data_IF_558155423556
#
_entry.id   IF_558155423556
#
_cell.length_a   1.000
_cell.length_b   1.000
_cell.length_c   1.000
_cell.angle_alpha   90.00
_cell.angle_beta   90.00
_cell.angle_gamma   90.00
#
_symmetry.space_group_name_H-M   'P 1'
#
loop_
_entity.id
_entity.type
_entity.pdbx_description
1 polymer ?
#
# COMPACT_ATOMS: atom_id res chain seq x y z
N UNK A 1 -12.83 -6.96 -1.61
CA UNK A 1 -11.24 -6.47 -2.29
C UNK A 1 -10.48 -6.96 -3.53
N UNK A 2 -9.98 -6.18 -4.28
CA UNK A 2 -9.45 -6.41 -5.65
C UNK A 2 -7.76 -6.32 -5.58
N UNK A 3 -6.92 -7.05 -6.06
CA UNK A 3 -5.82 -7.20 -6.05
C UNK A 3 -5.03 -7.12 -7.76
N UNK A 4 -4.62 -6.04 -7.58
CA UNK A 4 -3.97 -5.34 -9.19
C UNK A 4 -2.72 -5.84 -8.84
N UNK A 5 -2.15 -6.90 -9.69
CA UNK A 5 -0.40 -7.24 -9.30
C UNK A 5 0.03 -6.79 -10.80
N UNK A 6 1.51 -6.33 -10.57
CA UNK A 6 2.12 -5.59 -11.65
C UNK A 6 2.05 -4.31 -11.93
N UNK A 7 2.39 -3.97 -12.81
CA UNK A 7 2.54 -1.99 -13.45
C UNK A 7 1.34 -1.82 -14.02
N UNK A 8 1.14 -2.56 -15.08
CA UNK A 8 0.13 -2.39 -15.75
C UNK A 8 -1.26 -2.02 -15.57
N UNK A 9 -1.38 -1.37 -14.76
CA UNK A 9 -2.55 -1.48 -13.90
C UNK A 9 -4.10 -0.77 -14.80
N UNK A 10 -4.93 -1.64 -15.11
CA UNK A 10 -6.57 -1.00 -15.36
C UNK A 10 -7.48 -0.78 -14.90
N UNK A 11 -6.52 0.03 -14.00
CA UNK A 11 -6.97 0.90 -12.57
C UNK A 11 -8.23 1.17 -13.34
N UNK A 12 -8.84 2.03 -14.33
CA UNK A 12 -10.29 2.55 -14.42
C UNK A 12 -11.19 1.59 -14.47
N UNK A 13 -10.66 0.25 -14.82
CA UNK A 13 -11.60 -0.86 -15.15
C UNK A 13 -12.37 -1.41 -13.43
N UNK A 14 -11.28 -1.16 -12.56
CA UNK A 14 -11.41 -1.73 -11.38
C UNK A 14 -12.23 -0.84 -10.72
N UNK A 15 -13.04 0.07 -11.19
CA UNK A 15 -14.20 1.47 -10.75
C UNK A 15 -15.25 0.24 -10.73
N UNK A 16 -15.33 -0.22 -11.90
CA UNK A 16 -16.52 -1.50 -12.29
C UNK A 16 -16.92 -2.41 -11.22
N UNK A 17 -16.09 -3.06 -10.97
CA UNK A 17 -15.63 -4.04 -9.76
C UNK A 17 -16.90 -4.15 -8.36
N UNK A 18 -17.66 -4.65 -8.25
CA UNK A 18 -18.15 -4.91 -6.99
C UNK A 18 -17.74 -4.89 -5.77
N UNK A 19 -16.29 -4.08 -5.60
CA UNK A 19 -15.51 -4.37 -4.48
C UNK A 19 -15.59 -2.53 -3.85
N UNK A 20 -15.00 -3.07 -2.33
CA UNK A 20 -14.91 -1.86 -1.64
C UNK A 20 -13.36 -1.26 -1.75
N UNK A 21 -12.79 -2.29 -1.48
CA UNK A 21 -11.11 -1.84 -1.70
C UNK A 21 -10.44 -2.12 -2.92
N UNK A 22 -9.28 -1.55 -3.53
CA UNK A 22 -8.62 -2.18 -4.34
C UNK A 22 -7.23 -1.87 -3.98
N UNK A 23 -6.19 -3.28 -4.40
CA UNK A 23 -5.15 -2.82 -4.09
C UNK A 23 -4.04 -3.20 -4.93
N UNK A 24 -2.77 -2.47 -5.10
CA UNK A 24 -2.05 -1.95 -6.42
C UNK A 24 -0.72 -1.68 -5.73
N UNK A 25 0.22 -1.74 -6.46
CA UNK A 25 1.65 -1.61 -6.12
C UNK A 25 2.00 0.30 -6.63
N UNK A 26 1.05 1.00 -5.83
CA UNK A 26 1.09 2.44 -5.85
C UNK A 26 2.74 3.16 -5.40
N UNK A 27 3.89 2.30 -5.76
CA UNK A 27 5.34 2.42 -4.93
C UNK A 27 5.78 2.53 -6.32
N UNK A 28 5.88 1.66 -7.68
CA UNK A 28 6.09 1.61 -8.76
C UNK A 28 5.15 1.42 -10.18
N UNK A 29 4.13 1.47 -9.81
CA UNK A 29 2.77 1.15 -11.33
C UNK A 29 2.45 3.04 -11.78
N UNK A 30 3.69 3.84 -11.15
CA UNK A 30 3.39 5.29 -11.93
C UNK A 30 1.78 5.79 -11.69
N UNK A 31 0.87 5.20 -10.40
CA UNK A 31 -0.54 5.34 -10.00
C UNK A 31 -0.46 5.41 -8.27
N UNK A 32 -0.69 6.69 -7.98
CA UNK A 32 0.18 6.67 -6.05
C UNK A 32 -1.42 6.71 -5.82
N UNK A 33 -1.53 5.95 -4.12
CA UNK A 33 -2.84 5.88 -3.34
C UNK A 33 -3.71 6.89 -3.73
N UNK A 34 -3.55 8.45 -3.44
CA UNK A 34 -4.44 9.43 -3.89
C UNK A 34 -5.32 9.48 -5.52
N UNK A 35 -4.50 9.45 -6.31
CA UNK A 35 -4.76 9.25 -7.74
C UNK A 35 -5.53 7.86 -7.87
N UNK A 36 -5.21 6.73 -7.26
CA UNK A 36 -6.05 5.75 -7.85
C UNK A 36 -7.11 5.71 -6.70
N UNK A 37 -7.72 6.37 -5.86
CA UNK A 37 -8.74 6.27 -5.23
C UNK A 37 -9.50 6.95 -5.91
N UNK A 38 -8.69 8.41 -6.27
CA UNK A 38 -9.89 9.84 -7.04
C UNK A 38 -10.30 8.61 -8.23
N UNK A 39 -9.67 7.88 -9.11
CA UNK A 39 -10.02 7.23 -9.96
C UNK A 39 -10.76 6.13 -10.06
N UNK A 40 -10.88 5.38 -9.02
CA UNK A 40 -11.58 4.25 -8.61
C UNK A 40 -12.96 4.57 -7.99
N UNK A 41 -12.72 5.79 -7.25
CA UNK A 41 -13.77 5.47 -6.39
C UNK A 41 -13.67 4.99 -5.08
N UNK A 42 -12.96 3.73 -4.89
CA UNK A 42 -13.02 2.83 -3.89
C UNK A 42 -11.22 3.21 -3.02
N UNK A 43 -11.86 2.55 -1.79
CA UNK A 43 -10.49 2.27 -0.85
C UNK A 43 -9.43 1.56 -1.68
N UNK A 44 -7.86 2.74 -1.37
CA UNK A 44 -6.72 1.49 -1.46
C UNK A 44 -5.73 0.78 -0.21
N UNK A 45 -5.39 0.45 -0.35
CA UNK A 45 -4.78 -1.11 -0.19
C UNK A 45 -3.23 -1.37 -0.65
N UNK A 46 -2.49 -0.63 0.04
CA UNK A 46 -0.84 -0.22 -0.06
C UNK A 46 0.11 0.46 0.93
N UNK A 47 0.78 0.88 0.75
CA UNK A 47 1.89 1.57 0.85
C UNK A 47 3.46 0.70 1.88
N UNK A 48 2.83 0.15 1.76
CA UNK A 48 4.86 -0.90 2.21
C UNK A 48 4.88 -1.78 0.89
N UNK A 49 6.63 -1.06 0.81
CA UNK A 49 7.49 -1.89 -0.33
C UNK A 49 7.56 -3.64 -0.26
N UNK A 50 6.39 -4.04 -0.64
CA UNK A 50 6.94 -5.68 -1.05
C UNK A 50 8.65 -5.90 -1.02
N UNK A 51 8.90 -5.49 -2.22
CA UNK A 51 10.55 -6.28 -2.79
C UNK A 51 11.48 -5.65 -1.48
N UNK A 52 11.20 -4.08 -0.96
CA UNK A 52 12.43 -3.52 -0.25
C UNK A 52 12.30 -4.06 1.61
N UNK A 53 10.66 -4.14 2.32
CA UNK A 53 10.10 -4.52 3.78
C UNK A 53 11.24 -5.73 4.22
N UNK A 54 12.13 -6.10 3.70
CA UNK A 54 13.25 -6.96 4.16
C UNK A 54 14.47 -6.67 4.04
N UNK A 55 14.99 -5.47 3.53
CA UNK A 55 16.32 -4.87 3.39
C UNK A 55 16.35 -3.78 4.13
N UNK A 56 15.28 -3.03 4.75
CA UNK A 56 14.86 -1.86 5.43
C UNK A 56 15.31 -2.05 6.72
N UNK A 57 15.41 -0.86 7.60
CA UNK A 57 15.37 -0.99 8.74
C UNK A 57 13.95 -0.64 9.62
N UNK A 58 13.63 -0.67 10.90
CA UNK A 58 12.47 -0.68 11.77
C UNK A 58 12.47 1.08 11.09
N UNK A 59 13.32 2.05 11.36
CA UNK A 59 13.15 3.56 11.33
C UNK A 59 12.53 3.64 9.71
N UNK A 60 13.19 2.89 8.76
CA UNK A 60 12.46 3.46 7.30
C UNK A 60 11.61 2.88 7.36
N UNK A 61 11.42 1.86 8.13
CA UNK A 61 9.79 1.19 7.85
C UNK A 61 9.09 2.04 8.33
N UNK A 62 8.97 2.92 9.72
CA UNK A 62 8.24 3.53 9.95
C UNK A 62 8.08 4.61 9.70
N UNK A 63 9.62 5.29 8.60
CA UNK A 63 9.01 6.85 7.70
C UNK A 63 8.14 6.39 6.49
N UNK A 64 8.57 5.29 5.79
CA UNK A 64 7.83 4.34 4.71
C UNK A 64 6.11 4.79 5.07
N UNK A 65 5.86 4.07 6.60
CA UNK A 65 4.30 3.97 6.97
C UNK A 65 3.91 5.72 6.92
N UNK A 66 4.13 6.60 7.63
CA UNK A 66 4.35 7.24 7.53
C UNK A 66 3.95 8.40 6.33
N UNK A 67 4.56 7.82 5.97
CA UNK A 67 4.75 8.86 3.94
C UNK A 67 3.83 8.21 3.44
N UNK A 68 2.97 7.18 3.53
CA UNK A 68 2.12 6.51 2.76
C UNK A 68 0.76 6.67 3.51
N UNK A 69 0.70 6.61 4.88
CA UNK A 69 -0.51 8.08 5.55
C UNK A 69 -0.42 9.19 4.73
N UNK A 70 0.16 10.23 4.89
CA UNK A 70 0.71 11.47 4.53
C UNK A 70 -0.14 11.52 2.69
N UNK A 71 0.69 10.87 1.98
CA UNK A 71 0.04 10.56 0.33
C UNK A 71 -1.50 10.00 0.69
N UNK A 72 -2.10 9.13 1.38
CA UNK A 72 -3.26 8.46 1.40
C UNK A 72 -4.46 9.50 2.14
N UNK A 73 -4.22 10.42 3.25
CA UNK A 73 -5.05 11.19 4.18
C UNK A 73 -6.21 10.13 5.19
N UNK A 74 -7.04 10.72 5.51
CA UNK A 74 -7.63 10.70 6.66
C UNK A 74 -8.77 9.19 6.35
N UNK A 75 -8.86 8.28 4.74
CA UNK A 75 -10.25 8.05 4.77
C UNK A 75 -9.96 6.90 3.75
N UNK A 76 -10.33 5.94 3.39
CA UNK A 76 -10.47 5.42 2.66
C UNK A 76 -9.18 4.32 2.20
N UNK A 77 -8.36 4.31 3.22
CA UNK A 77 -6.60 3.39 3.05
C UNK A 77 -6.38 2.42 4.14
N UNK A 78 -6.15 1.63 3.71
CA UNK A 78 -5.88 0.04 4.32
C UNK A 78 -4.19 0.28 4.14
N UNK A 79 -3.05 0.33 5.15
CA UNK A 79 -1.89 0.11 5.09
C UNK A 79 -1.23 -1.48 4.81
N UNK A 80 -0.80 -1.66 3.71
CA UNK A 80 -0.71 -2.89 3.26
C UNK A 80 0.36 -3.15 2.11
N UNK A 81 1.57 -4.33 2.40
CA UNK A 81 2.54 -4.41 1.12
C UNK A 81 1.62 -4.04 -0.37
N UNK A 82 2.45 -3.88 -0.95
CA UNK A 82 2.11 -3.67 -2.13
C UNK A 82 1.58 -5.11 -3.20
N UNK A 83 2.15 -5.95 -2.68
CA UNK A 83 1.99 -7.57 -2.84
C UNK A 83 2.62 -8.45 -2.26
N UNK A 84 2.57 -9.55 -2.01
CA UNK A 84 3.19 -10.78 -1.24
C UNK A 84 5.04 -10.06 -0.60
N UNK A 85 4.93 -9.76 0.74
CA UNK A 85 6.23 -9.63 0.93
C UNK A 85 7.34 -10.98 1.03
N UNK A 86 8.70 -10.09 1.03
CA UNK A 86 9.50 -11.68 0.96
C UNK A 86 9.17 -12.14 2.47
N UNK A 87 9.39 -13.50 2.60
CA UNK A 87 9.43 -14.53 3.60
C UNK A 87 10.86 -14.28 4.51
N UNK A 88 12.08 -13.79 4.13
CA UNK A 88 13.04 -13.41 5.17
C UNK A 88 12.66 -11.63 5.58
N UNK A 89 11.74 -10.98 5.54
CA UNK A 89 11.20 -9.84 6.26
C UNK A 89 11.21 -10.22 7.71
N UNK A 90 12.46 -9.46 8.22
CA UNK A 90 12.85 -9.20 10.05
C UNK A 90 11.21 -8.76 10.41
N UNK A 91 10.94 -9.40 11.61
CA UNK A 91 9.75 -9.50 12.39
C UNK A 91 9.94 -8.04 13.10
N UNK A 92 11.03 -7.69 13.28
CA UNK A 92 11.19 -5.83 13.83
C UNK A 92 10.57 -5.04 12.86
N UNK A 93 10.79 -5.62 11.67
CA UNK A 93 10.15 -4.56 10.43
C UNK A 93 8.69 -4.55 10.41
N UNK A 94 7.84 -5.67 10.57
CA UNK A 94 6.67 -6.00 10.68
C UNK A 94 5.85 -5.36 12.05
N UNK A 95 6.70 -5.55 13.11
CA UNK A 95 6.33 -4.82 14.65
C UNK A 95 6.32 -3.08 14.04
N UNK A 96 7.62 -2.44 13.81
CA UNK A 96 7.11 -1.23 13.18
C UNK A 96 6.71 -1.00 12.40
N UNK A 97 5.94 -1.33 11.29
CA UNK A 97 4.74 -1.06 10.69
C UNK A 97 3.50 -1.54 11.15
N UNK A 98 3.31 -2.26 12.06
CA UNK A 98 2.01 -2.03 13.02
C UNK A 98 2.32 -1.22 14.19
N UNK A 99 3.25 -0.39 14.46
CA UNK A 99 3.37 0.25 15.80
C UNK A 99 3.16 1.76 15.38
N UNK A 100 3.41 1.82 14.05
CA UNK A 100 3.65 3.32 12.99
C UNK A 100 2.00 3.76 12.89
N UNK A 101 0.96 3.13 12.84
CA UNK A 101 -0.58 3.31 12.40
C UNK A 101 -1.39 3.49 13.85
N UNK A 102 -0.57 3.49 15.09
CA UNK A 102 -1.35 3.49 16.34
C UNK A 102 -0.91 4.54 16.72
N UNK A 103 -0.49 5.46 16.07
CA UNK A 103 -0.14 6.92 16.70
C UNK A 103 -1.51 7.95 17.15
#
# INVERSE_FOLDING_TARGET
MLHLCRKNLMIDLACRYPVDIVSWNNLESGTGLREGMERTGKAAAGGLNNHRLHLMTPEEVTESVKAAIGEAGDRGFLLAPTCVIDARTPEANLYAARKAVSV
#
